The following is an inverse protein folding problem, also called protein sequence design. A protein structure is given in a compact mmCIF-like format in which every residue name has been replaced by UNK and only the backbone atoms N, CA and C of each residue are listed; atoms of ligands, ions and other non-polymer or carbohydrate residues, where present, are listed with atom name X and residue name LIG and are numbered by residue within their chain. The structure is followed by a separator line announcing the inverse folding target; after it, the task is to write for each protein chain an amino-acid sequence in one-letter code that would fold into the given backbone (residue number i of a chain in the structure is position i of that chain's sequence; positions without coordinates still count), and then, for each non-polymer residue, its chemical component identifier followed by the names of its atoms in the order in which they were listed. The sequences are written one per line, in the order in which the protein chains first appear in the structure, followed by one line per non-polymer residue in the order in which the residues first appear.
data_IF_050693602134
#
_entry.id   IF_050693602134
#
_cell.length_a   1.000
_cell.length_b   1.000
_cell.length_c   1.000
_cell.angle_alpha   90.00
_cell.angle_beta   90.00
_cell.angle_gamma   90.00
#
_symmetry.space_group_name_H-M   'P 1'
#
loop_
_entity.id
_entity.type
_entity.pdbx_description
1 polymer ?
#
# COMPACT_ATOMS: atom_id res chain seq x y z
N UNK A 1 17.99 26.47 21.85
CA UNK A 1 19.01 25.61 22.32
C UNK A 1 19.84 25.98 23.60
N UNK A 2 20.75 26.53 23.25
CA UNK A 2 21.25 27.35 23.75
C UNK A 2 20.88 29.13 24.21
N UNK A 3 19.97 28.62 25.23
CA UNK A 3 19.72 30.17 25.50
C UNK A 3 20.10 30.12 27.51
N UNK A 4 20.10 31.45 27.82
CA UNK A 4 20.33 31.71 29.52
C UNK A 4 19.65 30.87 30.53
N UNK A 5 18.67 29.90 29.56
CA UNK A 5 17.71 29.29 30.64
C UNK A 5 17.92 27.68 29.19
N UNK A 6 18.37 27.05 30.09
CA UNK A 6 18.68 25.28 29.48
C UNK A 6 17.24 24.84 29.78
N UNK A 7 16.71 24.09 28.61
CA UNK A 7 15.19 23.32 28.84
C UNK A 7 15.91 22.08 28.95
N UNK A 8 15.92 21.28 30.20
CA UNK A 8 16.91 20.15 30.62
C UNK A 8 15.19 19.32 30.09
N UNK A 9 15.57 18.45 29.62
CA UNK A 9 14.53 17.15 28.96
C UNK A 9 13.82 17.00 28.11
N UNK A 10 14.20 17.87 26.84
CA UNK A 10 13.59 18.39 25.65
C UNK A 10 14.52 17.50 24.47
N UNK A 11 13.58 16.68 23.89
CA UNK A 11 14.32 16.37 22.33
C UNK A 11 13.35 16.87 21.68
N UNK A 12 14.16 17.54 20.40
CA UNK A 12 13.84 17.81 19.30
C UNK A 12 14.46 17.36 18.05
N UNK A 13 13.23 16.77 17.41
CA UNK A 13 13.02 15.89 16.06
C UNK A 13 12.58 17.03 14.79
N UNK A 14 13.99 16.77 14.20
CA UNK A 14 13.59 17.33 13.08
C UNK A 14 13.35 16.49 11.46
N UNK A 15 12.22 16.85 10.78
CA UNK A 15 11.96 16.39 9.42
C UNK A 15 12.05 17.45 8.03
N UNK A 16 13.12 16.86 7.28
CA UNK A 16 13.42 17.74 6.02
C UNK A 16 13.32 16.90 4.54
N UNK A 17 12.72 17.16 3.40
CA UNK A 17 12.97 16.88 2.31
C UNK A 17 14.02 17.29 1.48
N UNK A 18 14.82 17.86 2.13
CA UNK A 18 15.68 19.05 1.91
C UNK A 18 17.25 19.39 2.90
N UNK A 19 17.74 18.43 3.22
CA UNK A 19 18.60 18.60 3.80
C UNK A 19 20.03 19.33 3.86
N UNK A 20 20.25 20.06 2.24
CA UNK A 20 20.80 20.89 1.53
C UNK A 20 20.47 22.05 1.64
N UNK A 21 19.31 22.69 2.03
CA UNK A 21 18.31 23.54 2.04
C UNK A 21 18.97 23.99 4.14
N UNK A 22 19.49 23.21 4.77
CA UNK A 22 18.97 23.85 6.28
C UNK A 22 20.49 24.67 7.06
N UNK A 23 20.29 25.52 7.70
CA UNK A 23 21.25 25.94 8.04
C UNK A 23 22.64 25.10 8.38
N UNK A 24 23.82 25.45 8.11
CA UNK A 24 25.11 24.83 8.67
C UNK A 24 25.05 24.85 10.32
N UNK A 25 24.57 26.30 11.24
CA UNK A 25 24.54 26.78 12.47
C UNK A 25 23.71 25.87 13.10
N UNK A 26 22.85 25.12 12.82
CA UNK A 26 22.25 24.17 13.18
C UNK A 26 22.29 22.61 13.00
N UNK A 27 23.53 22.30 12.40
CA UNK A 27 24.03 21.03 12.34
C UNK A 27 25.15 20.78 13.44
N UNK A 28 25.71 21.85 14.01
CA UNK A 28 26.79 22.31 15.26
C UNK A 28 25.98 20.99 16.27
N UNK A 29 27.38 20.56 17.20
CA UNK A 29 27.23 19.89 18.16
C UNK A 29 26.78 20.79 19.29
N UNK A 30 25.65 19.90 19.84
CA UNK A 30 24.68 20.74 20.98
C UNK A 30 23.33 21.52 20.37
N UNK A 31 23.01 21.00 19.20
CA UNK A 31 21.36 21.30 18.23
C UNK A 31 21.14 20.01 17.60
N UNK A 32 21.00 20.24 16.42
CA UNK A 32 20.94 19.30 15.68
C UNK A 32 21.75 18.37 15.10
N UNK A 33 22.35 17.26 16.29
CA UNK A 33 23.78 16.96 16.23
C UNK A 33 23.45 15.56 15.40
N UNK A 34 22.48 14.60 15.20
CA UNK A 34 22.30 13.31 14.94
C UNK A 34 21.53 13.41 13.61
N UNK A 35 21.91 13.33 12.74
CA UNK A 35 21.51 13.29 11.48
C UNK A 35 21.17 11.60 10.78
N UNK A 36 19.61 11.39 10.69
CA UNK A 36 19.03 9.97 10.13
C UNK A 36 18.49 10.17 8.70
N UNK A 37 19.14 9.23 8.04
CA UNK A 37 18.52 9.33 6.43
C UNK A 37 17.92 8.55 6.52
N UNK A 38 16.71 7.94 6.27
CA UNK A 38 15.43 7.29 5.86
C UNK A 38 15.15 6.95 3.97
N UNK A 39 15.83 6.18 3.96
CA UNK A 39 15.95 5.74 2.52
C UNK A 39 14.12 5.12 1.93
N UNK A 40 14.20 5.18 0.49
CA UNK A 40 12.78 4.49 0.07
C UNK A 40 13.19 2.93 0.61
N UNK A 41 11.35 2.15 0.87
CA UNK A 41 11.16 0.99 1.79
C UNK A 41 12.25 -0.24 0.56
N UNK A 42 13.07 -1.17 0.85
CA UNK A 42 13.44 -2.38 0.00
C UNK A 42 12.53 -3.31 -0.33
N UNK A 43 12.52 -4.75 -0.89
CA UNK A 43 11.44 -5.31 -1.44
C UNK A 43 10.68 -6.05 0.07
N UNK A 44 11.60 -5.89 1.39
CA UNK A 44 10.87 -6.81 2.37
C UNK A 44 10.13 -5.46 3.05
N UNK A 45 11.04 -4.27 3.07
CA UNK A 45 9.84 -3.47 3.43
C UNK A 45 9.02 -3.16 3.40
N UNK A 46 8.79 -3.02 1.78
CA UNK A 46 7.70 -3.08 0.86
C UNK A 46 6.11 -3.72 1.59
N UNK A 47 6.48 -5.40 1.45
CA UNK A 47 6.03 -6.19 1.76
C UNK A 47 5.47 -6.07 3.27
N UNK A 48 6.57 -5.59 4.45
CA UNK A 48 5.89 -5.09 5.51
C UNK A 48 5.03 -3.51 6.21
N UNK A 49 4.99 -2.67 4.95
CA UNK A 49 4.08 -2.17 5.03
C UNK A 49 2.60 -2.10 4.88
N UNK A 50 3.03 -2.82 3.16
CA UNK A 50 1.83 -3.64 3.13
C UNK A 50 0.72 -4.09 3.94
N UNK A 51 1.78 -5.26 4.62
CA UNK A 51 1.24 -6.02 5.92
C UNK A 51 0.59 -4.79 7.02
N UNK A 52 1.50 -3.97 7.38
CA UNK A 52 0.56 -3.07 8.41
C UNK A 52 -0.74 -2.23 7.78
N UNK A 53 -0.55 -1.87 6.57
CA UNK A 53 -1.56 -1.21 5.99
C UNK A 53 -2.78 -2.19 5.82
N UNK A 54 -2.75 -3.39 5.44
CA UNK A 54 -4.28 -4.39 5.35
C UNK A 54 -4.30 -5.30 6.58
N UNK A 55 -3.78 -5.15 7.21
CA UNK A 55 -3.73 -5.34 8.59
C UNK A 55 -4.76 -5.35 9.92
N UNK A 56 -5.76 -4.53 9.57
CA UNK A 56 -7.35 -4.04 10.12
C UNK A 56 -8.04 -4.61 9.17
N UNK A 57 -7.54 -4.74 7.70
CA UNK A 57 -8.81 -4.98 6.76
C UNK A 57 -8.91 -6.77 7.03
N UNK A 58 -7.73 -7.67 6.98
CA UNK A 58 -7.48 -9.19 7.84
C UNK A 58 -8.08 -9.01 8.94
N UNK A 59 -7.81 -8.75 10.01
CA UNK A 59 -8.50 -8.74 11.29
C UNK A 59 -10.31 -8.57 10.97
N UNK A 60 -11.01 -7.50 10.22
CA UNK A 60 -12.14 -7.79 10.17
C UNK A 60 -12.84 -8.25 8.68
N UNK A 61 -12.01 -9.46 8.20
CA UNK A 61 -12.42 -10.28 7.21
C UNK A 61 -13.00 -9.75 6.19
N UNK A 62 -12.31 -8.39 5.97
CA UNK A 62 -12.47 -7.39 4.69
C UNK A 62 -11.72 -7.64 3.65
N UNK A 63 -10.80 -8.63 3.75
CA UNK A 63 -9.82 -8.63 3.18
C UNK A 63 -9.67 -10.36 2.08
N UNK A 64 -9.93 -10.37 1.08
CA UNK A 64 -10.70 -11.90 -0.09
C UNK A 64 -8.91 -12.80 0.23
N UNK A 65 -9.24 -14.09 0.68
CA UNK A 65 -7.84 -14.63 0.92
C UNK A 65 -6.78 -14.06 -0.56
N UNK A 66 -7.71 -14.25 -1.57
CA UNK A 66 -6.37 -14.03 -2.58
C UNK A 66 -5.85 -12.42 -2.80
N UNK A 67 -6.37 -12.12 -2.34
CA UNK A 67 -5.97 -10.31 -2.25
C UNK A 67 -4.92 -10.59 -1.11
N UNK A 68 -4.84 -11.19 0.45
CA UNK A 68 -4.11 -11.51 1.31
C UNK A 68 -3.33 -12.19 0.72
N UNK A 69 -3.15 -13.33 0.21
CA UNK A 69 -1.99 -14.04 -0.68
C UNK A 69 -1.46 -13.47 -1.56
N UNK A 70 -2.06 -12.60 -2.01
CA UNK A 70 -1.31 -11.22 -3.37
C UNK A 70 0.01 -10.27 -2.66
N UNK A 71 -0.43 -9.70 -1.77
CA UNK A 71 -0.18 -8.80 -0.56
C UNK A 71 1.29 -9.33 -0.01
N UNK A 72 1.32 -10.54 0.39
CA UNK A 72 2.54 -11.40 0.88
C UNK A 72 3.12 -11.95 0.35
N UNK A 73 2.92 -11.96 -0.79
CA UNK A 73 4.05 -12.34 -2.40
C UNK A 73 4.79 -11.39 -3.05
N UNK A 74 6.03 -12.80 -3.16
CA UNK A 74 7.56 -11.36 -3.94
C UNK A 74 6.88 -10.70 -4.91
N UNK A 75 5.73 -11.30 -5.34
CA UNK A 75 5.46 -10.23 -7.24
C UNK A 75 4.96 -9.65 -6.52
N UNK A 76 4.15 -9.08 -5.25
CA UNK A 76 4.02 -7.66 -4.90
C UNK A 76 4.80 -6.79 -4.51
N UNK A 77 5.84 -7.10 -3.92
CA UNK A 77 7.07 -6.18 -3.96
C UNK A 77 8.00 -6.10 -5.16
N UNK A 78 7.79 -6.78 -6.30
CA UNK A 78 8.55 -6.50 -7.32
C UNK A 78 7.34 -6.02 -8.20
N UNK A 79 6.45 -5.48 -8.14
CA UNK A 79 4.98 -5.18 -8.59
C UNK A 79 5.16 -3.52 -7.90
N UNK A 80 5.63 -3.18 -7.00
CA UNK A 80 5.79 -2.06 -5.69
C UNK A 80 7.12 -1.38 -6.36
N UNK A 81 8.52 -1.77 -6.82
CA UNK A 81 9.09 -1.64 -6.76
C UNK A 81 9.59 0.30 -7.16
N UNK A 82 10.00 1.22 -6.39
CA UNK A 82 10.06 2.56 -6.47
C UNK A 82 8.80 3.04 -5.33
N UNK A 83 7.52 2.37 -5.10
CA UNK A 83 6.85 3.19 -4.02
C UNK A 83 7.41 3.38 -2.80
N UNK A 84 7.00 5.03 -2.22
CA UNK A 84 7.19 4.74 -0.75
C UNK A 84 6.11 4.49 -0.27
N UNK A 85 6.33 4.77 0.98
CA UNK A 85 5.44 3.96 2.07
C UNK A 85 4.02 4.83 2.21
N UNK A 86 4.30 6.16 1.70
CA UNK A 86 3.13 6.89 1.20
C UNK A 86 2.05 6.12 0.11
N UNK A 87 2.74 5.58 -0.92
CA UNK A 87 2.61 5.33 -2.39
C UNK A 87 1.58 3.97 -2.17
N UNK A 88 2.27 3.11 -0.81
CA UNK A 88 1.71 1.45 -0.71
C UNK A 88 0.00 1.78 0.36
N UNK A 89 0.34 2.89 0.86
CA UNK A 89 -1.09 3.35 1.76
C UNK A 89 -1.81 3.98 0.76
N UNK A 90 -1.82 4.77 -0.44
CA UNK A 90 -2.72 5.40 -1.11
C UNK A 90 -2.93 4.05 -2.08
N UNK A 91 -1.94 3.22 -2.33
CA UNK A 91 -2.90 1.76 -3.08
C UNK A 91 -3.34 0.97 -2.72
N UNK A 92 -3.00 0.70 -0.96
CA UNK A 92 -4.36 -0.15 -0.51
C UNK A 92 -5.67 1.04 -0.27
N UNK A 93 -5.56 2.35 0.07
CA UNK A 93 -6.77 2.97 0.14
C UNK A 93 -7.56 2.88 -1.13
N UNK A 94 -6.66 3.14 -2.57
CA UNK A 94 -7.40 2.75 -3.58
C UNK A 94 -8.00 1.74 -4.07
N UNK A 95 -7.41 0.57 -3.54
CA UNK A 95 -8.29 -1.18 -3.60
C UNK A 95 -9.37 -1.04 -2.89
N UNK A 96 -9.48 -0.46 -1.38
CA UNK A 96 -10.68 -0.50 -0.82
C UNK A 96 -11.85 0.46 -1.41
N UNK A 97 -11.55 1.90 -1.75
CA UNK A 97 -12.09 2.54 -2.60
C UNK A 97 -13.10 1.94 -3.78
N UNK A 98 -12.44 0.92 -4.30
CA UNK A 98 -13.01 0.27 -5.76
C UNK A 98 -13.68 -0.81 -4.82
N UNK A 99 -13.42 -1.42 -4.37
CA UNK A 99 -14.02 -2.36 -3.20
C UNK A 99 -15.70 -2.03 -2.65
N UNK A 100 -15.32 -0.39 -2.40
CA UNK A 100 -16.43 0.05 -1.60
C UNK A 100 -17.58 0.16 -3.11
N UNK A 101 -16.95 0.84 -4.01
CA UNK A 101 -17.29 1.12 -4.95
C UNK A 101 -17.87 0.40 -5.71
N UNK A 102 -17.52 -1.04 -6.12
CA UNK A 102 -18.31 -2.30 -6.01
C UNK A 102 -19.94 -2.66 -5.55
N UNK A 103 -19.46 -1.84 -4.68
CA UNK A 103 -20.46 -3.22 -2.99
C UNK A 103 -21.67 -1.59 -3.51
N UNK A 104 -21.47 -0.92 -3.39
CA UNK A 104 -22.36 0.23 -3.64
C UNK A 104 -23.16 0.34 -4.66
N UNK A 105 -22.33 -0.59 -6.22
CA UNK A 105 -23.53 -0.45 -7.45
C UNK A 105 -23.82 -2.04 -7.51
N UNK A 106 -23.45 -3.13 -6.58
CA UNK A 106 -23.95 -4.35 -6.75
C UNK A 106 -25.29 -4.08 -5.50
N UNK A 107 -25.24 -2.86 -4.76
CA UNK A 107 -26.37 -2.64 -3.97
C UNK A 107 -27.58 -2.08 -4.50
N UNK A 108 -26.79 -0.99 -5.13
CA UNK A 108 -27.85 -0.18 -5.84
C UNK A 108 -28.58 -0.88 -6.89
N UNK A 109 -28.49 -2.02 -8.08
CA UNK A 109 -28.82 -2.81 -8.65
C UNK A 109 -29.51 -3.46 -8.07
N UNK A 110 -29.29 -3.70 -7.52
CA UNK A 110 -30.24 -4.89 -6.53
C UNK A 110 -31.54 -3.93 -5.94
N UNK A 111 -31.45 -3.34 -6.48
CA UNK A 111 -33.06 -2.41 -5.75
C UNK A 111 -33.16 -2.16 -4.12
N UNK A 112 -31.85 -2.75 -3.32
CA UNK A 112 -32.42 -2.36 -1.91
C UNK A 112 -31.80 -1.38 -1.02
N UNK A 113 -32.85 -0.41 -0.73
CA UNK A 113 -32.48 0.88 0.03
C UNK A 113 -31.53 1.42 0.85
N UNK A 114 -30.23 1.84 0.99
CA UNK A 114 -29.49 1.97 1.91
C UNK A 114 -30.06 1.54 3.31
N UNK A 115 -29.40 0.53 3.61
CA UNK A 115 -30.14 -0.02 4.92
C UNK A 115 -30.68 -0.97 5.53
N UNK A 116 -31.81 -2.04 4.42
CA UNK A 116 -32.20 -2.88 3.68
C UNK A 116 -31.64 -4.24 4.89
N UNK A 117 -31.88 -5.04 5.44
CA UNK A 117 -31.26 -5.68 6.43
C UNK A 117 -31.41 -7.25 4.82
N UNK A 118 -30.15 -7.51 4.61
CA UNK A 118 -29.88 -8.74 3.83
C UNK A 118 -30.57 -10.44 4.77
N UNK A 119 -31.57 -10.59 4.28
CA UNK A 119 -31.71 -11.83 4.99
C UNK A 119 -31.29 -12.99 4.42
N UNK A 120 -30.22 -13.58 5.04
CA UNK A 120 -29.86 -15.32 4.62
C UNK A 120 -30.61 -16.38 4.56
N UNK A 121 -31.02 -16.16 3.26
CA UNK A 121 -31.56 -17.95 2.23
C UNK A 121 -31.37 -17.63 1.08
N UNK A 122 -30.60 -18.73 0.28
CA UNK A 122 -30.70 -18.57 -1.15
C UNK A 122 -28.82 -18.65 -1.13
N UNK A 123 -28.91 -20.09 -2.31
CA UNK A 123 -27.96 -20.56 -2.40
C UNK A 123 -26.56 -19.41 -2.88
N UNK A 124 -25.03 -20.15 -2.47
CA UNK A 124 -24.07 -19.89 -3.23
C UNK A 124 -23.87 -18.90 -4.30
N UNK A 125 -23.84 -17.63 -4.01
CA UNK A 125 -22.60 -16.31 -5.14
C UNK A 125 -21.59 -15.71 -3.63
N UNK A 126 -20.49 -15.17 -3.64
CA UNK A 126 -19.60 -14.54 -3.03
C UNK A 126 -20.47 -13.17 -2.46
N UNK A 127 -22.02 -13.20 -2.48
CA UNK A 127 -22.89 -11.83 -2.34
C UNK A 127 -23.13 -11.17 -0.92
N UNK A 128 -22.50 -10.10 -0.41
CA UNK A 128 -23.38 -9.53 0.61
C UNK A 128 -22.09 -8.83 1.49
N UNK A 129 -20.88 -9.30 1.58
CA UNK A 129 -19.86 -8.58 2.60
C UNK A 129 -18.74 -7.29 1.67
N UNK A 130 -18.76 -6.46 2.62
CA UNK A 130 -17.49 -5.67 1.68
C UNK A 130 -16.22 -6.22 2.21
N UNK A 131 -15.73 -6.70 1.08
CA UNK A 131 -14.32 -6.83 1.14
C UNK A 131 -13.28 -6.84 -0.01
N UNK A 132 -12.17 -6.83 0.05
CA UNK A 132 -11.44 -5.84 -0.75
C UNK A 132 -10.77 -7.28 -1.37
N UNK A 133 -11.67 -7.74 -2.78
CA UNK A 133 -10.84 -8.47 -3.80
C UNK A 133 -9.15 -8.39 -4.38
N UNK A 134 -8.78 -9.48 -5.05
CA UNK A 134 -7.51 -9.23 -5.67
C UNK A 134 -7.75 -8.64 -7.16
N UNK A 135 -8.77 -7.85 -7.66
CA UNK A 135 -9.30 -7.35 -8.81
C UNK A 135 -9.21 -5.85 -8.40
N UNK A 136 -9.46 -5.63 -6.86
CA UNK A 136 -9.21 -4.02 -6.81
C UNK A 136 -8.19 -4.08 -6.30
N UNK A 137 -7.28 -4.69 -6.24
CA UNK A 137 -6.13 -4.34 -5.64
C UNK A 137 -5.12 -4.23 -6.88
N UNK A 138 -5.63 -5.31 -8.04
CA UNK A 138 -4.75 -4.85 -9.34
C UNK A 138 -5.25 -3.91 -10.10
N UNK A 139 -6.73 -3.32 -10.03
CA UNK A 139 -7.04 -2.09 -10.20
C UNK A 139 -6.09 -1.37 -9.77
N UNK A 140 -6.22 -1.13 -8.23
CA UNK A 140 -5.05 0.49 -7.31
C UNK A 140 -3.74 -0.04 -8.23
N UNK A 141 -3.05 -1.06 -8.25
CA UNK A 141 -1.49 -1.18 -9.03
C UNK A 141 -1.66 -0.43 -10.35
N UNK A 142 -2.76 -0.74 -11.18
CA UNK A 142 -2.65 -0.04 -12.46
C UNK A 142 -2.76 1.32 -12.51
N UNK A 143 -3.70 1.72 -11.18
CA UNK A 143 -3.88 3.92 -11.27
C UNK A 143 -2.82 4.11 -10.53
N UNK A 144 -1.98 3.47 -9.47
CA UNK A 144 -1.42 4.27 -8.45
C UNK A 144 -0.32 4.08 -8.94
N UNK A 145 0.53 5.70 -9.12
CA UNK A 145 2.10 5.25 -9.43
C UNK A 145 2.98 5.91 -8.43
N UNK A 146 4.22 5.45 -8.37
CA UNK A 146 5.47 6.24 -7.42
C UNK A 146 5.38 7.59 -7.28
N UNK A 147 5.70 7.91 -6.36
CA UNK A 147 5.27 9.87 -5.98
C UNK A 147 6.97 9.96 -5.95
N UNK A 148 7.73 8.92 -5.74
CA UNK A 148 9.57 9.52 -5.39
C UNK A 148 10.70 9.44 -6.66
N UNK A 149 10.03 8.64 -7.74
CA UNK A 149 10.66 8.78 -8.50
C UNK A 149 11.31 10.11 -9.21
N UNK A 150 12.86 10.62 -8.59
CA UNK A 150 13.55 11.01 -9.55
C UNK A 150 14.38 10.32 -10.58
N UNK A 151 14.91 10.71 -11.16
CA UNK A 151 15.13 10.29 -12.69
C UNK A 151 16.18 8.71 -12.74
N UNK A 152 16.30 7.97 -11.74
CA UNK A 152 16.68 6.75 -11.30
C UNK A 152 16.11 6.08 -11.77
N UNK A 153 16.09 5.47 -12.87
CA UNK A 153 15.34 4.56 -13.94
C UNK A 153 14.56 5.02 -14.49
N UNK A 154 14.63 6.84 -14.93
CA UNK A 154 13.98 7.16 -16.38
C UNK A 154 15.36 6.54 -17.59
N UNK A 155 14.99 5.40 -18.07
CA UNK A 155 15.70 4.35 -19.50
C UNK A 155 14.80 3.32 -19.41
N UNK A 156 13.62 3.58 -20.07
CA UNK A 156 13.13 3.17 -21.53
C UNK A 156 11.60 3.69 -21.41
N UNK A 157 11.82 4.53 -22.41
CA UNK A 157 11.14 5.24 -23.49
C UNK A 157 9.38 4.65 -23.04
N UNK A 158 8.20 5.37 -23.04
CA UNK A 158 6.90 5.58 -24.22
C UNK A 158 6.06 4.34 -24.17
N UNK A 159 6.43 3.01 -24.45
CA UNK A 159 5.65 2.14 -24.46
C UNK A 159 5.55 0.97 -23.67
N UNK A 160 7.14 0.84 -22.64
CA UNK A 160 6.95 -0.27 -22.03
C UNK A 160 6.36 -0.22 -20.35
N UNK A 161 5.81 1.32 -20.21
CA UNK A 161 5.37 1.15 -18.79
C UNK A 161 3.83 0.52 -18.68
N UNK A 162 2.93 0.12 -19.83
CA UNK A 162 1.90 -0.83 -19.97
C UNK A 162 2.45 -1.87 -19.91
N UNK A 163 3.30 -2.49 -21.02
CA UNK A 163 3.73 -3.75 -21.27
C UNK A 163 4.34 -4.10 -19.76
N UNK A 164 5.44 -3.18 -19.02
CA UNK A 164 5.26 -4.01 -17.48
C UNK A 164 4.52 -3.96 -16.41
N UNK A 165 3.36 -3.22 -16.65
CA UNK A 165 2.16 -3.49 -15.65
C UNK A 165 1.90 -4.35 -16.24
N UNK A 166 1.44 -4.91 -17.29
CA UNK A 166 0.76 -6.18 -17.78
C UNK A 166 1.82 -7.37 -17.23
N UNK A 167 2.91 -7.34 -17.62
CA UNK A 167 3.83 -8.54 -16.88
C UNK A 167 3.67 -8.39 -15.34
N UNK A 168 3.57 -7.06 -14.60
CA UNK A 168 3.30 -7.46 -13.15
C UNK A 168 2.13 -7.84 -12.75
N UNK A 169 1.12 -7.67 -12.97
CA UNK A 169 -0.35 -8.09 -13.09
C UNK A 169 -0.55 -9.63 -13.34
N UNK A 170 0.20 -10.34 -14.64
CA UNK A 170 0.17 -11.75 -14.59
C UNK A 170 1.20 -12.38 -13.81
N UNK A 171 2.18 -11.95 -13.65
CA UNK A 171 2.94 -12.45 -12.56
C UNK A 171 2.44 -12.47 -11.20
N UNK A 172 1.96 -11.74 -10.59
CA UNK A 172 0.85 -11.14 -9.41
C UNK A 172 0.01 -12.69 -9.27
N UNK A 173 -1.02 -12.37 -10.52
CA UNK A 173 -2.35 -13.38 -10.62
C UNK A 173 -1.74 -14.55 -10.49
N UNK A 174 -0.78 -15.12 -10.98
CA UNK A 174 -0.25 -16.59 -11.06
C UNK A 174 0.42 -16.74 -9.62
N UNK A 175 1.19 -15.82 -9.40
CA UNK A 175 1.68 -16.59 -7.44
C UNK A 175 0.75 -16.64 -6.68
N UNK A 176 -0.35 -16.07 -6.45
CA UNK A 176 -1.27 -15.43 -5.81
C UNK A 176 -2.05 -17.45 -6.02
N UNK A 177 -2.18 -17.37 -7.35
CA UNK A 177 -2.95 -18.66 -7.67
C UNK A 177 -2.09 -19.84 -7.24
N UNK A 178 -0.84 -20.13 -7.19
CA UNK A 178 0.22 -20.80 -6.67
C UNK A 178 0.30 -20.94 -5.18
N UNK A 179 0.03 -20.02 -4.99
CA UNK A 179 -0.28 -19.91 -3.03
C UNK A 179 -1.34 -20.52 -2.79
N UNK A 180 -2.65 -19.93 -3.15
CA UNK A 180 -3.88 -20.28 -2.79
C UNK A 180 -3.64 -22.20 -3.07
N UNK A 181 -2.67 -22.74 -4.26
CA UNK A 181 -2.84 -24.30 -4.81
C UNK A 181 -2.44 -24.89 -3.91
N UNK A 182 -1.57 -23.97 -2.95
CA UNK A 182 -0.64 -24.88 -1.97
C UNK A 182 -1.24 -25.62 -0.70
N UNK A 183 -2.19 -24.54 -0.61
CA UNK A 183 -2.82 -25.17 0.85
C UNK A 183 -2.25 -24.26 2.06
N UNK A 184 -3.04 -24.36 3.56
CA UNK A 184 -1.91 -24.09 4.92
C UNK A 184 -1.46 -25.52 5.01
N UNK A 185 -0.20 -25.74 4.38
CA UNK A 185 0.36 -27.23 5.11
C UNK A 185 1.27 -27.97 3.90
N UNK A 186 2.54 -27.61 4.03
CA UNK A 186 3.48 -28.46 3.80
C UNK A 186 4.70 -27.69 4.33
#
# INVERSE_FOLDING_TARGET
MDGVEQLDNILVIGLTNRPELMDPALLRPGRLEVHVLVPQPDAAGRQRIAAIHSERLRERGCLAPPAAAALASGAFADATCGFSGADLAGLLRSATSFALERYADERLLSGLAPGAEVRKGGRAASSGLLEVSLEDLLRALREVAPTGSGPARAGVQGGGARLRAWRRERRLRAQTERALARGPGS
#
